data_IF_550115250642
#
_entry.id   IF_550115250642
#
_cell.length_a   1.000
_cell.length_b   1.000
_cell.length_c   1.000
_cell.angle_alpha   90.00
_cell.angle_beta   90.00
_cell.angle_gamma   90.00
#
_symmetry.space_group_name_H-M   'P 1'
#
loop_
_entity.id
_entity.type
_entity.pdbx_description
1 polymer ?
#
# COMPACT_ATOMS: atom_id res chain seq x y z
N UNK A 1 14.00 -28.03 -25.92
CA UNK A 1 13.87 -27.36 -24.65
C UNK A 1 14.81 -25.73 -25.36
N UNK A 2 13.57 -24.72 -25.46
CA UNK A 2 14.09 -23.88 -26.25
C UNK A 2 14.39 -22.51 -25.62
N UNK A 3 15.79 -22.38 -25.18
CA UNK A 3 16.51 -21.21 -24.70
C UNK A 3 15.72 -19.80 -24.77
N UNK A 4 15.17 -19.02 -24.29
CA UNK A 4 14.79 -17.69 -24.51
C UNK A 4 15.46 -16.99 -23.87
N UNK A 5 16.73 -16.78 -24.73
CA UNK A 5 17.64 -15.55 -24.71
C UNK A 5 17.33 -14.40 -25.63
N UNK A 6 17.02 -13.08 -25.03
CA UNK A 6 17.26 -12.01 -25.26
C UNK A 6 18.19 -10.97 -25.86
N UNK A 7 19.13 -11.48 -26.39
CA UNK A 7 20.80 -10.72 -26.32
C UNK A 7 20.57 -10.41 -27.48
N UNK A 8 20.98 -8.67 -27.10
CA UNK A 8 21.71 -7.62 -28.03
C UNK A 8 22.91 -7.34 -28.35
N UNK A 9 23.53 -8.28 -26.90
CA UNK A 9 25.35 -8.17 -26.97
C UNK A 9 26.06 -8.85 -27.75
N UNK A 10 25.25 -10.27 -28.78
CA UNK A 10 25.95 -10.81 -29.31
C UNK A 10 26.33 -10.64 -30.59
N UNK A 11 26.97 -10.27 -31.39
CA UNK A 11 27.53 -10.33 -33.20
C UNK A 11 28.52 -10.67 -33.30
N UNK A 12 28.25 -11.93 -34.37
CA UNK A 12 29.35 -12.51 -35.03
C UNK A 12 29.74 -11.97 -36.00
N UNK A 13 31.49 -11.49 -36.44
CA UNK A 13 32.05 -10.80 -37.32
C UNK A 13 32.15 -11.46 -38.73
N UNK A 14 31.59 -12.60 -38.46
CA UNK A 14 31.80 -13.28 -39.99
C UNK A 14 30.00 -13.03 -40.66
N UNK A 15 29.60 -12.72 -39.79
CA UNK A 15 28.06 -12.42 -40.80
C UNK A 15 27.68 -11.12 -40.30
N UNK A 16 27.80 -10.36 -39.39
CA UNK A 16 27.81 -9.13 -38.76
C UNK A 16 28.84 -8.09 -38.24
N UNK A 17 28.86 -6.68 -39.39
CA UNK A 17 29.91 -5.72 -38.83
C UNK A 17 29.62 -5.06 -38.04
N UNK A 18 28.65 -4.56 -37.09
CA UNK A 18 28.36 -4.11 -36.11
C UNK A 18 26.62 -4.98 -35.23
N UNK A 19 26.83 -4.72 -33.83
CA UNK A 19 25.85 -5.25 -33.24
C UNK A 19 24.38 -4.29 -33.13
N UNK A 20 23.42 -4.72 -32.97
CA UNK A 20 22.15 -4.52 -33.57
C UNK A 20 21.55 -3.14 -33.26
N UNK A 21 20.08 -2.68 -33.01
CA UNK A 21 20.13 -1.58 -32.70
C UNK A 21 19.00 -1.16 -31.10
N UNK A 22 19.47 -2.60 -30.61
CA UNK A 22 18.21 -2.57 -29.54
C UNK A 22 17.30 -3.57 -29.79
N UNK A 23 16.31 -3.75 -28.55
CA UNK A 23 15.66 -4.52 -29.02
C UNK A 23 13.85 -3.83 -27.87
N UNK A 24 13.06 -3.17 -28.66
CA UNK A 24 11.95 -2.41 -27.73
C UNK A 24 10.87 -3.30 -28.04
N UNK A 25 9.66 -3.07 -27.53
CA UNK A 25 7.57 -3.05 -27.06
C UNK A 25 8.08 -4.64 -27.81
N UNK A 26 8.30 -5.78 -26.93
CA UNK A 26 8.01 -7.26 -26.92
C UNK A 26 7.46 -8.00 -26.34
N UNK A 27 6.03 -8.35 -26.87
CA UNK A 27 5.10 -9.22 -26.22
C UNK A 27 5.10 -10.58 -26.27
N UNK A 28 5.36 -11.41 -25.57
CA UNK A 28 5.34 -13.04 -24.80
C UNK A 28 3.83 -13.29 -24.29
N UNK A 29 3.43 -13.48 -25.16
CA UNK A 29 2.03 -13.75 -24.69
C UNK A 29 1.31 -15.46 -24.80
N UNK A 30 1.03 -15.71 -23.55
CA UNK A 30 0.23 -17.27 -23.72
C UNK A 30 0.99 -18.24 -23.43
N UNK A 31 2.27 -18.10 -22.52
CA UNK A 31 3.66 -18.78 -22.95
C UNK A 31 3.74 -20.11 -21.30
N UNK A 32 3.83 -21.15 -21.84
CA UNK A 32 3.63 -22.12 -21.04
C UNK A 32 4.93 -22.96 -21.08
N UNK A 33 5.56 -23.47 -19.28
CA UNK A 33 5.98 -24.15 -19.40
C UNK A 33 6.51 -25.14 -18.48
N UNK A 34 6.57 -26.34 -18.83
CA UNK A 34 6.59 -27.78 -17.80
C UNK A 34 7.71 -28.62 -17.83
N UNK A 35 8.48 -28.73 -16.66
CA UNK A 35 9.52 -29.75 -16.71
C UNK A 35 10.57 -29.58 -15.22
N UNK A 36 11.18 -30.43 -14.94
CA UNK A 36 11.65 -30.07 -13.62
C UNK A 36 12.69 -28.68 -13.80
N UNK A 37 13.75 -28.67 -14.69
CA UNK A 37 14.49 -27.94 -14.51
C UNK A 37 14.59 -26.63 -16.05
N UNK A 38 13.63 -25.59 -15.39
CA UNK A 38 13.78 -24.87 -16.48
C UNK A 38 15.21 -23.93 -16.36
N UNK A 39 16.00 -24.38 -17.66
CA UNK A 39 16.91 -23.09 -18.05
C UNK A 39 16.58 -21.68 -17.31
N UNK A 40 17.85 -21.14 -17.36
CA UNK A 40 17.70 -19.66 -16.79
C UNK A 40 18.11 -19.10 -18.25
N UNK A 41 17.08 -18.55 -18.84
CA UNK A 41 16.56 -17.01 -19.76
C UNK A 41 17.38 -15.74 -19.07
N UNK A 42 17.93 -15.28 -20.20
CA UNK A 42 18.75 -13.95 -19.84
C UNK A 42 17.86 -12.99 -21.04
N UNK A 43 17.85 -11.94 -20.90
CA UNK A 43 17.19 -10.46 -20.93
C UNK A 43 18.31 -9.96 -20.55
N UNK A 44 18.98 -9.10 -21.25
CA UNK A 44 20.19 -8.19 -21.59
C UNK A 44 20.39 -7.32 -22.95
N UNK A 45 20.33 -6.07 -22.70
CA UNK A 45 20.84 -5.04 -23.65
C UNK A 45 22.40 -4.96 -23.97
N UNK A 46 23.06 -4.22 -25.12
CA UNK A 46 24.29 -4.07 -25.27
C UNK A 46 25.12 -3.04 -24.49
N UNK A 47 24.54 -1.84 -24.83
CA UNK A 47 24.71 -0.57 -24.00
C UNK A 47 23.86 0.53 -23.78
N UNK A 48 24.12 2.03 -23.44
CA UNK A 48 22.91 2.46 -23.08
C UNK A 48 22.35 2.89 -24.22
N UNK A 49 23.01 2.83 -25.46
CA UNK A 49 22.23 3.12 -26.57
C UNK A 49 21.64 2.23 -27.79
N UNK A 50 21.70 1.05 -27.33
CA UNK A 50 21.24 -0.51 -27.11
C UNK A 50 20.80 -1.44 -26.27
N UNK A 51 19.58 -1.08 -25.69
CA UNK A 51 18.53 -0.99 -24.77
C UNK A 51 18.12 -2.03 -25.14
N UNK A 52 17.56 -2.81 -24.44
CA UNK A 52 16.57 -3.81 -24.41
C UNK A 52 15.03 -3.06 -23.60
N UNK A 53 13.96 -2.56 -24.19
CA UNK A 53 13.45 -1.87 -23.67
C UNK A 53 11.28 -2.51 -23.61
N UNK A 54 10.95 -2.31 -23.06
CA UNK A 54 9.08 -2.40 -22.94
C UNK A 54 9.19 -3.77 -23.18
N UNK A 55 9.64 -4.90 -22.33
CA UNK A 55 8.81 -6.15 -22.87
C UNK A 55 8.22 -6.92 -21.32
N UNK A 56 6.95 -7.69 -22.04
CA UNK A 56 5.62 -7.64 -21.59
C UNK A 56 5.70 -9.54 -21.88
N UNK A 57 5.49 -9.95 -20.48
CA UNK A 57 5.32 -11.25 -20.47
C UNK A 57 3.56 -11.32 -20.13
N UNK A 58 2.87 -11.78 -20.76
CA UNK A 58 1.40 -12.04 -20.51
C UNK A 58 0.93 -13.68 -20.21
N UNK A 59 0.16 -13.67 -19.24
CA UNK A 59 -0.68 -14.94 -19.45
C UNK A 59 1.35 -16.25 -18.99
N UNK A 60 2.14 -16.13 -18.62
CA UNK A 60 3.37 -16.80 -18.37
C UNK A 60 3.11 -17.40 -17.29
N UNK A 61 3.07 -19.47 -17.66
CA UNK A 61 2.73 -20.09 -16.68
C UNK A 61 4.07 -21.11 -16.56
N UNK A 62 4.78 -21.11 -15.41
CA UNK A 62 5.80 -22.55 -15.20
C UNK A 62 5.28 -23.33 -14.57
N UNK A 63 5.14 -24.81 -14.76
CA UNK A 63 4.89 -25.89 -14.34
C UNK A 63 3.55 -25.19 -13.43
N UNK A 64 2.85 -24.79 -14.14
CA UNK A 64 0.82 -24.62 -13.89
C UNK A 64 0.86 -23.35 -12.78
N UNK A 65 2.04 -22.82 -12.64
CA UNK A 65 2.27 -21.47 -11.85
C UNK A 65 1.78 -20.63 -12.84
N UNK A 66 1.01 -19.62 -12.83
CA UNK A 66 1.37 -18.19 -13.34
C UNK A 66 1.77 -17.05 -12.90
N UNK A 67 2.91 -16.81 -13.58
CA UNK A 67 3.89 -15.72 -13.52
C UNK A 67 3.41 -14.41 -13.82
N UNK A 68 2.99 -13.23 -12.32
CA UNK A 68 2.40 -11.88 -12.29
C UNK A 68 2.98 -11.34 -11.65
N UNK A 69 3.37 -9.73 -11.69
CA UNK A 69 3.95 -8.75 -10.61
C UNK A 69 3.05 -9.11 -9.75
N UNK A 70 2.00 -9.31 -9.81
CA UNK A 70 0.78 -8.56 -8.32
C UNK A 70 0.34 -10.42 -7.63
N UNK A 71 1.11 -11.21 -7.64
CA UNK A 71 1.06 -12.82 -7.45
C UNK A 71 0.77 -12.45 -5.90
N UNK A 72 -0.01 -13.37 -5.30
CA UNK A 72 -0.44 -13.27 -4.01
C UNK A 72 0.69 -13.66 -3.33
N UNK A 73 1.05 -15.02 -2.98
CA UNK A 73 2.36 -15.30 -2.62
C UNK A 73 3.83 -14.36 -3.28
N UNK A 74 3.38 -13.53 -3.99
CA UNK A 74 5.02 -13.10 -3.95
C UNK A 74 5.89 -11.94 -3.07
N UNK A 75 7.07 -12.33 -2.46
CA UNK A 75 7.33 -11.59 -1.11
C UNK A 75 7.92 -10.08 -2.26
N UNK A 76 7.53 -9.17 -1.00
CA UNK A 76 7.75 -7.36 -2.27
C UNK A 76 9.02 -7.32 -2.34
N UNK A 77 10.32 -8.17 -2.13
CA UNK A 77 11.29 -8.04 -2.11
C UNK A 77 11.98 -8.80 -3.05
N UNK A 78 11.25 -9.76 -3.46
CA UNK A 78 11.26 -11.04 -4.67
C UNK A 78 11.03 -10.14 -5.89
N UNK A 79 11.68 -10.51 -6.98
CA UNK A 79 11.61 -9.68 -8.47
C UNK A 79 10.86 -10.79 -9.58
N UNK A 80 9.96 -10.86 -10.34
CA UNK A 80 8.88 -11.86 -10.43
C UNK A 80 9.38 -12.61 -11.85
N UNK A 81 10.73 -11.21 -12.12
CA UNK A 81 12.03 -12.28 -13.42
C UNK A 81 12.61 -13.21 -12.36
N UNK A 82 12.56 -13.16 -11.18
CA UNK A 82 13.31 -14.51 -10.43
C UNK A 82 12.95 -15.92 -10.19
N UNK A 83 11.16 -15.15 -10.19
CA UNK A 83 10.44 -16.50 -10.18
C UNK A 83 10.11 -17.12 -11.64
N UNK A 84 10.46 -16.48 -12.59
CA UNK A 84 9.99 -16.94 -13.96
C UNK A 84 11.67 -17.18 -14.15
N UNK A 85 12.54 -17.46 -13.25
CA UNK A 85 13.65 -17.25 -13.75
C UNK A 85 14.71 -16.84 -15.13
N UNK A 86 14.31 -15.55 -15.04
CA UNK A 86 14.65 -15.09 -15.73
C UNK A 86 15.80 -13.83 -15.24
N UNK A 87 16.92 -13.82 -15.78
CA UNK A 87 18.18 -13.02 -15.15
C UNK A 87 17.81 -11.92 -16.62
N UNK A 88 17.75 -10.88 -15.57
CA UNK A 88 17.75 -9.63 -16.26
C UNK A 88 19.33 -8.75 -15.85
N UNK A 89 19.89 -8.78 -17.11
CA UNK A 89 21.37 -7.84 -17.25
C UNK A 89 21.12 -6.27 -16.94
N UNK A 90 22.08 -6.06 -17.66
CA UNK A 90 22.26 -4.51 -17.71
C UNK A 90 21.59 -3.70 -19.42
N UNK A 91 21.81 -2.66 -18.98
CA UNK A 91 20.69 -2.10 -20.11
C UNK A 91 19.54 -2.14 -20.43
N UNK A 92 18.99 -2.81 -19.38
CA UNK A 92 17.33 -3.10 -19.96
C UNK A 92 16.50 -2.59 -19.10
N UNK A 93 15.11 -1.87 -19.64
CA UNK A 93 14.23 -1.09 -18.90
C UNK A 93 13.00 -1.60 -19.14
N UNK A 94 11.92 -1.50 -18.32
CA UNK A 94 10.98 -1.64 -18.20
C UNK A 94 10.09 -3.46 -18.46
N UNK A 95 10.57 -4.10 -17.76
CA UNK A 95 10.06 -5.60 -17.58
C UNK A 95 8.56 -5.88 -17.16
N UNK A 96 7.63 -6.24 -17.66
CA UNK A 96 6.51 -6.27 -16.73
C UNK A 96 5.84 -7.69 -17.09
N UNK A 97 5.29 -8.23 -16.15
CA UNK A 97 4.71 -9.68 -16.12
C UNK A 97 3.29 -9.37 -15.34
N UNK A 98 2.50 -9.33 -16.81
CA UNK A 98 0.85 -9.73 -16.51
C UNK A 98 0.02 -10.86 -16.64
N UNK A 99 -1.47 -10.86 -16.30
CA UNK A 99 -2.27 -11.91 -16.82
C UNK A 99 -3.86 -11.16 -17.00
N UNK A 100 -4.34 -11.81 -17.43
CA UNK A 100 -6.13 -11.93 -17.38
C UNK A 100 -6.40 -11.91 -16.73
N UNK A 101 -6.18 -13.02 -15.54
CA UNK A 101 -6.79 -13.48 -14.04
C UNK A 101 -6.42 -11.83 -13.60
N UNK A 102 -5.06 -12.02 -13.59
CA UNK A 102 -4.63 -10.65 -12.17
C UNK A 102 -5.73 -9.04 -12.25
N UNK A 103 -6.37 -9.15 -13.45
CA UNK A 103 -7.23 -8.06 -13.57
C UNK A 103 -8.44 -8.36 -13.39
N UNK A 104 -8.72 -9.19 -13.13
CA UNK A 104 -10.18 -9.52 -11.71
C UNK A 104 -9.52 -8.95 -10.69
N UNK A 105 -9.75 -7.33 -10.70
CA UNK A 105 -9.71 -6.98 -9.73
C UNK A 105 -9.78 -7.42 -8.04
N UNK A 106 -8.48 -7.66 -7.77
CA UNK A 106 -8.51 -7.27 -6.05
C UNK A 106 -9.50 -6.35 -5.68
N UNK A 107 -10.52 -6.07 -5.58
CA UNK A 107 -10.89 -5.08 -4.25
C UNK A 107 -10.51 -5.26 -3.36
N UNK A 108 -9.42 -4.44 -2.11
CA UNK A 108 -9.08 -4.32 -1.95
C UNK A 108 -10.56 -4.01 -0.76
N UNK A 109 -10.76 -5.06 0.35
CA UNK A 109 -12.19 -4.99 1.14
C UNK A 109 -11.85 -4.04 2.41
N UNK A 110 -12.82 -3.06 1.98
CA UNK A 110 -12.21 -1.90 3.26
C UNK A 110 -13.80 -2.43 4.63
N UNK A 111 -13.24 -2.24 6.07
CA UNK A 111 -12.15 -1.62 5.91
C UNK A 111 -11.00 -2.96 6.49
N UNK A 112 -9.31 -2.66 6.24
CA UNK A 112 -8.93 -4.01 6.01
C UNK A 112 -7.12 -3.58 6.91
N UNK A 113 -7.05 -2.85 7.41
CA UNK A 113 -6.03 -2.34 8.07
C UNK A 113 -5.64 -2.90 9.33
N UNK A 114 -5.99 -2.69 10.06
CA UNK A 114 -6.46 -3.34 11.81
C UNK A 114 -7.25 -4.20 12.06
N UNK A 115 -8.88 -4.04 11.42
CA UNK A 115 -9.86 -4.91 11.48
C UNK A 115 -10.40 -5.08 10.35
N UNK A 116 -11.04 -6.01 10.06
CA UNK A 116 -11.92 -6.58 8.96
C UNK A 116 -12.68 -6.04 9.32
N UNK A 117 -14.65 -5.54 8.47
CA UNK A 117 -15.56 -5.40 8.78
C UNK A 117 -15.94 -6.54 9.73
N UNK A 118 -15.63 -8.13 9.23
CA UNK A 118 -16.36 -8.94 9.74
C UNK A 118 -15.88 -8.80 11.71
N UNK A 119 -14.21 -8.48 11.78
CA UNK A 119 -13.48 -7.81 13.32
C UNK A 119 -14.81 -7.15 14.02
N UNK A 120 -15.08 -5.93 13.56
CA UNK A 120 -15.94 -5.48 13.82
C UNK A 120 -17.19 -5.65 14.26
N UNK A 121 -18.02 -6.49 13.20
CA UNK A 121 -19.30 -7.05 13.84
C UNK A 121 -19.68 -8.06 14.57
N UNK A 122 -18.09 -9.08 14.42
CA UNK A 122 -18.34 -9.76 15.48
C UNK A 122 -17.79 -9.41 17.14
N UNK A 123 -16.98 -8.02 16.83
CA UNK A 123 -17.00 -7.44 17.99
C UNK A 123 -18.08 -6.40 18.73
N UNK A 124 -18.69 -6.09 18.06
CA UNK A 124 -20.49 -5.43 17.93
C UNK A 124 -21.29 -6.55 18.62
N UNK A 125 -21.28 -7.79 17.99
CA UNK A 125 -22.16 -8.76 18.70
C UNK A 125 -21.52 -8.96 20.47
N UNK A 126 -20.34 -9.58 20.87
CA UNK A 126 -19.99 -9.81 21.94
C UNK A 126 -20.18 -8.69 22.72
N UNK A 127 -20.28 -7.54 22.56
CA UNK A 127 -20.47 -6.49 23.17
C UNK A 127 -21.97 -6.40 23.33
N UNK A 128 -22.56 -6.50 22.33
CA UNK A 128 -24.16 -6.42 22.89
C UNK A 128 -24.73 -8.11 23.67
N UNK A 129 -24.10 -9.01 23.36
CA UNK A 129 -24.13 -9.91 24.47
C UNK A 129 -23.99 -9.63 25.53
N UNK A 130 -22.70 -8.56 26.29
CA UNK A 130 -22.11 -8.62 27.55
C UNK A 130 -21.08 -9.97 27.61
N UNK A 131 -20.44 -9.90 26.60
CA UNK A 131 -19.20 -11.36 26.46
C UNK A 131 -18.23 -10.51 27.00
N UNK A 132 -17.52 -11.34 28.22
CA UNK A 132 -16.21 -11.13 28.84
C UNK A 132 -15.15 -11.79 27.54
N UNK A 133 -14.16 -11.12 27.47
CA UNK A 133 -13.37 -9.77 28.28
C UNK A 133 -13.85 -8.34 27.51
N UNK A 134 -14.92 -8.61 26.14
CA UNK A 134 -15.35 -7.87 25.43
C UNK A 134 -15.99 -6.59 25.82
N UNK A 135 -17.20 -6.79 26.74
CA UNK A 135 -17.91 -6.31 27.92
C UNK A 135 -16.78 -4.93 28.48
N UNK A 136 -16.42 -5.72 29.36
CA UNK A 136 -15.25 -4.98 30.13
C UNK A 136 -14.52 -3.73 29.43
N UNK A 137 -13.85 -4.38 28.71
CA UNK A 137 -13.13 -3.26 28.06
C UNK A 137 -13.77 -2.81 26.96
N UNK A 138 -15.01 -2.72 26.45
CA UNK A 138 -15.78 -2.04 25.75
C UNK A 138 -16.43 -0.64 26.34
N UNK A 139 -16.82 -1.11 28.04
CA UNK A 139 -16.68 0.01 29.10
C UNK A 139 -15.72 0.86 29.49
N UNK A 140 -14.79 0.31 29.50
CA UNK A 140 -13.24 0.91 29.53
C UNK A 140 -12.90 2.15 28.29
N UNK A 141 -12.82 1.95 27.23
CA UNK A 141 -13.20 2.04 26.28
C UNK A 141 -13.86 3.40 26.03
N UNK A 142 -15.16 3.47 26.80
CA UNK A 142 -16.27 4.32 26.39
C UNK A 142 -15.80 5.46 27.84
N UNK A 143 -15.53 4.90 29.00
CA UNK A 143 -15.13 6.15 29.95
C UNK A 143 -13.44 6.49 29.86
N UNK A 144 -12.83 6.61 28.95
CA UNK A 144 -11.42 7.14 28.18
C UNK A 144 -11.83 8.47 27.73
N UNK A 145 -11.01 9.20 28.62
CA UNK A 145 -10.86 10.31 28.19
C UNK A 145 -10.83 10.99 26.67
N UNK A 146 -9.87 9.80 26.31
CA UNK A 146 -9.93 9.51 24.32
C UNK A 146 -11.19 9.63 23.84
N UNK A 147 -12.03 9.30 24.41
CA UNK A 147 -13.46 8.10 23.80
C UNK A 147 -14.21 9.89 23.93
N UNK A 148 -13.96 10.59 24.85
CA UNK A 148 -15.13 12.07 25.39
C UNK A 148 -15.65 12.53 24.31
N UNK A 149 -16.59 12.67 23.57
CA UNK A 149 -17.18 13.98 22.79
C UNK A 149 -16.99 15.27 23.21
N UNK A 150 -17.05 15.45 23.88
CA UNK A 150 -16.48 16.80 24.38
C UNK A 150 -15.22 17.51 24.44
N UNK A 151 -14.01 15.98 24.07
CA UNK A 151 -12.26 16.39 23.71
C UNK A 151 -12.26 17.60 22.51
N UNK A 152 -11.43 18.55 22.92
CA UNK A 152 -11.22 19.67 21.48
C UNK A 152 -10.18 19.12 20.70
N UNK A 153 -10.28 19.48 19.48
CA UNK A 153 -9.39 19.12 18.47
C UNK A 153 -8.28 20.00 19.06
N UNK A 154 -6.60 18.75 18.74
CA UNK A 154 -5.84 19.39 19.21
C UNK A 154 -5.17 20.30 18.16
N UNK A 155 -5.24 19.09 17.15
CA UNK A 155 -4.93 20.25 15.69
C UNK A 155 -6.36 21.23 14.82
N UNK A 156 -5.98 22.29 14.95
CA UNK A 156 -6.99 23.09 14.00
C UNK A 156 -6.95 23.50 12.38
N UNK A 157 -6.42 22.41 11.75
CA UNK A 157 -5.97 22.29 10.66
C UNK A 157 -4.84 23.21 9.94
N UNK A 158 -4.30 24.12 10.74
CA UNK A 158 -2.89 24.74 10.17
C UNK A 158 -1.62 23.97 10.25
N UNK A 159 -1.20 24.13 9.65
CA UNK A 159 0.45 23.86 9.15
C UNK A 159 1.21 23.69 10.55
N UNK A 160 1.65 22.23 11.04
CA UNK A 160 2.28 21.97 12.00
C UNK A 160 3.68 22.13 12.07
N UNK A 161 3.84 23.36 12.45
CA UNK A 161 5.22 23.40 13.36
C UNK A 161 6.25 22.55 13.50
N UNK A 162 7.39 22.38 13.71
CA UNK A 162 8.77 21.49 14.06
C UNK A 162 8.17 21.54 15.66
N UNK A 163 8.47 19.88 15.64
CA UNK A 163 8.20 19.90 17.35
C UNK A 163 7.21 19.49 17.93
N UNK A 164 6.11 20.01 17.30
CA UNK A 164 4.16 19.73 17.59
C UNK A 164 4.05 18.80 17.06
N UNK A 165 4.25 18.09 15.95
CA UNK A 165 3.74 16.99 15.38
C UNK A 165 3.15 15.70 15.91
N UNK A 166 4.29 15.20 16.57
CA UNK A 166 4.30 13.99 17.35
C UNK A 166 2.60 14.11 18.57
N UNK A 167 2.80 15.30 19.26
CA UNK A 167 2.18 15.58 20.16
C UNK A 167 0.42 15.86 20.14
N UNK A 168 0.12 16.48 18.48
CA UNK A 168 -0.94 17.16 18.38
C UNK A 168 -1.48 15.14 17.65
N UNK A 169 -0.77 15.08 16.67
CA UNK A 169 -1.17 13.77 15.39
C UNK A 169 -1.84 12.57 16.50
N UNK A 170 -0.52 12.43 17.59
CA UNK A 170 -1.01 10.96 18.73
C UNK A 170 -2.08 10.93 19.43
N UNK A 171 -2.48 12.49 20.29
CA UNK A 171 -3.36 12.72 20.86
C UNK A 171 -4.91 12.60 19.69
N UNK A 172 -4.93 13.31 18.62
CA UNK A 172 -6.06 13.24 17.65
C UNK A 172 -6.19 12.33 17.17
N UNK A 173 -5.10 11.62 16.58
CA UNK A 173 -5.05 10.09 15.93
C UNK A 173 -5.70 9.15 17.01
N UNK A 174 -5.34 9.42 18.29
CA UNK A 174 -6.21 8.26 19.09
C UNK A 174 -7.50 8.53 19.30
N UNK A 175 -7.89 9.70 19.57
CA UNK A 175 -8.99 10.00 19.63
C UNK A 175 -10.78 9.70 18.30
N UNK A 176 -9.27 10.15 17.18
CA UNK A 176 -10.18 9.65 16.25
C UNK A 176 -10.19 8.23 15.97
N UNK A 177 -9.78 7.42 16.27
CA UNK A 177 -9.67 5.79 16.54
C UNK A 177 -10.95 5.36 17.10
N UNK A 178 -10.53 5.76 18.47
CA UNK A 178 -11.56 5.16 19.54
C UNK A 178 -12.70 5.92 19.34
N UNK A 179 -13.20 7.09 18.41
CA UNK A 179 -14.25 7.52 18.16
C UNK A 179 -14.88 6.57 17.02
N UNK A 180 -14.31 6.29 15.91
CA UNK A 180 -14.46 5.54 14.63
C UNK A 180 -14.81 3.94 15.33
N UNK A 181 -13.95 3.46 16.51
CA UNK A 181 -13.91 1.94 16.72
C UNK A 181 -15.40 1.97 17.39
N UNK A 182 -15.48 3.04 18.34
CA UNK A 182 -16.72 3.76 19.38
C UNK A 182 -18.52 3.38 18.36
N UNK A 183 -18.22 3.78 17.76
CA UNK A 183 -19.44 4.01 16.68
C UNK A 183 -19.76 2.12 15.88
N UNK A 184 -18.58 2.20 15.16
CA UNK A 184 -18.95 0.65 14.48
C UNK A 184 -19.80 -0.01 16.04
N UNK A 185 -19.01 0.12 17.45
CA UNK A 185 -19.73 -0.85 18.23
C UNK A 185 -20.94 -0.77 18.72
N UNK A 186 -21.70 1.13 18.57
CA UNK A 186 -22.45 1.32 19.21
C UNK A 186 -23.34 1.97 17.93
N UNK A 187 -23.58 1.93 16.88
CA UNK A 187 -24.14 3.10 16.18
C UNK A 187 -24.10 4.36 16.39
N UNK A 188 -24.08 4.88 17.54
CA UNK A 188 -23.94 6.53 18.06
C UNK A 188 -23.51 7.60 16.97
N UNK A 189 -24.21 8.02 16.04
CA UNK A 189 -23.48 9.12 14.70
C UNK A 189 -23.02 9.99 15.34
N UNK A 190 -22.58 10.26 17.20
CA UNK A 190 -22.50 11.14 17.34
C UNK A 190 -20.61 10.91 17.29
N UNK A 191 -20.12 9.73 17.64
CA UNK A 191 -19.07 9.26 17.57
C UNK A 191 -18.79 9.44 15.95
N UNK A 192 -18.80 8.89 15.66
CA UNK A 192 -18.78 8.86 13.66
C UNK A 192 -18.61 10.61 13.33
N UNK A 193 -18.80 11.93 13.69
CA UNK A 193 -19.14 13.14 13.99
C UNK A 193 -17.81 13.37 14.40
N UNK A 194 -17.54 13.04 15.55
CA UNK A 194 -16.41 13.10 16.57
C UNK A 194 -15.21 12.45 15.29
N UNK A 195 -15.06 11.74 15.17
CA UNK A 195 -13.72 10.57 14.23
C UNK A 195 -14.13 11.56 12.97
N UNK A 196 -14.87 12.03 12.07
CA UNK A 196 -14.45 12.94 10.75
C UNK A 196 -13.89 13.98 11.37
N UNK A 197 -14.18 15.25 12.33
CA UNK A 197 -13.95 16.16 12.95
C UNK A 197 -12.49 16.16 13.10
N UNK A 198 -11.78 14.96 14.16
CA UNK A 198 -10.74 14.48 14.29
C UNK A 198 -9.82 14.65 12.59
N UNK A 199 -10.52 13.76 11.51
CA UNK A 199 -9.63 13.39 10.41
C UNK A 199 -9.51 14.81 9.44
N UNK A 200 -10.85 15.47 9.55
CA UNK A 200 -10.49 17.07 8.69
C UNK A 200 -9.78 17.88 9.17
N UNK A 201 -9.76 17.93 11.08
CA UNK A 201 -8.42 18.80 11.27
C UNK A 201 -7.31 18.49 10.94
N UNK A 202 -6.93 17.11 10.99
CA UNK A 202 -5.70 16.72 10.59
C UNK A 202 -5.79 16.22 9.19
N UNK A 203 -6.19 16.66 7.75
CA UNK A 203 -5.83 16.67 6.85
C UNK A 203 -5.22 17.96 6.10
N UNK A 204 -4.06 18.54 6.73
CA UNK A 204 -3.23 19.64 6.52
C UNK A 204 -2.07 19.99 6.60
N UNK A 205 -1.39 18.56 6.83
CA UNK A 205 0.11 18.24 7.35
C UNK A 205 0.96 18.59 6.07
N UNK A 206 1.17 19.69 6.01
CA UNK A 206 2.39 19.80 4.77
C UNK A 206 3.89 19.67 5.01
N UNK A 207 4.23 19.05 6.52
CA UNK A 207 5.46 18.65 6.83
C UNK A 207 5.28 17.98 7.92
N UNK A 208 6.41 17.44 8.13
CA UNK A 208 6.49 15.98 9.12
C UNK A 208 7.57 16.28 9.49
N UNK A 209 8.97 17.50 9.34
CA UNK A 209 10.55 17.25 9.89
C UNK A 209 10.05 17.83 11.37
N UNK A 210 9.88 16.59 12.19
CA UNK A 210 10.77 17.13 13.92
C UNK A 210 12.01 16.88 13.98
N UNK A 211 13.04 17.95 14.44
CA UNK A 211 14.53 17.72 14.93
C UNK A 211 14.58 16.69 15.24
N UNK A 212 15.35 15.66 14.88
CA UNK A 212 16.46 14.88 15.16
C UNK A 212 15.62 13.45 15.56
N UNK A 213 14.41 13.36 15.56
CA UNK A 213 13.94 12.12 15.79
C UNK A 213 13.24 11.53 14.43
N UNK A 214 13.80 10.09 14.19
CA UNK A 214 13.68 9.51 12.86
C UNK A 214 12.75 8.78 12.82
N UNK A 215 12.32 7.34 12.27
CA UNK A 215 11.06 6.66 11.87
C UNK A 215 10.21 6.54 13.11
N UNK A 216 10.60 6.29 14.22
CA UNK A 216 10.08 6.25 15.09
C UNK A 216 8.54 7.21 15.74
N UNK A 217 9.00 8.53 15.26
CA UNK A 217 8.35 9.40 15.16
C UNK A 217 6.92 9.61 14.57
N UNK A 218 6.83 8.96 13.32
CA UNK A 218 6.12 9.54 12.86
C UNK A 218 4.97 7.99 12.98
N UNK A 219 5.38 7.11 13.58
CA UNK A 219 4.28 6.02 14.44
C UNK A 219 3.22 6.19 14.32
N UNK A 220 3.22 7.12 15.21
CA UNK A 220 1.95 7.74 15.86
C UNK A 220 0.79 7.74 14.75
N UNK A 221 0.87 8.06 13.57
CA UNK A 221 0.02 8.47 12.16
C UNK A 221 -0.95 7.13 12.69
N UNK A 222 -0.59 5.83 12.32
CA UNK A 222 -0.65 4.96 12.31
C UNK A 222 -2.49 4.75 13.05
N UNK A 223 -2.75 5.10 13.73
CA UNK A 223 -4.35 5.54 14.85
C UNK A 223 -5.08 6.50 13.49
N UNK A 224 -4.74 7.17 13.33
CA UNK A 224 -5.68 8.41 12.34
C UNK A 224 -5.95 7.63 11.27
N UNK A 225 -4.83 7.04 10.36
CA UNK A 225 -5.39 6.30 9.31
C UNK A 225 -6.23 5.29 9.58
N UNK A 226 -5.85 4.66 10.51
CA UNK A 226 -7.17 3.40 10.80
C UNK A 226 -8.29 3.99 10.98
N UNK A 227 -8.61 5.10 11.97
CA UNK A 227 -9.44 6.02 11.95
C UNK A 227 -10.17 5.80 10.53
N UNK A 228 -9.48 6.46 9.96
CA UNK A 228 -9.88 6.99 8.17
C UNK A 228 -10.54 6.14 7.24
N UNK A 229 -9.30 4.47 7.44
CA UNK A 229 -10.04 3.25 6.80
C UNK A 229 -11.34 3.21 7.49
N UNK A 230 -11.48 2.76 8.80
CA UNK A 230 -12.60 2.61 9.31
C UNK A 230 -14.25 3.79 9.02
N UNK A 231 -13.91 4.83 8.95
CA UNK A 231 -14.34 5.57 8.47
C UNK A 231 -14.96 6.04 6.95
N UNK A 232 -14.41 5.01 6.10
CA UNK A 232 -14.19 5.45 4.75
C UNK A 232 -15.91 5.23 4.00
N UNK A 233 -16.57 4.58 4.83
CA UNK A 233 -17.84 4.16 3.80
C UNK A 233 -19.09 5.44 4.48
N UNK A 234 -18.68 6.00 6.02
CA UNK A 234 -19.32 6.72 6.53
C UNK A 234 -19.76 7.91 5.92
N UNK A 235 -21.43 8.68 6.01
CA UNK A 235 -21.31 8.91 4.73
C UNK A 235 -21.82 10.20 4.91
N UNK A 236 -21.45 11.05 5.92
CA UNK A 236 -20.97 12.03 7.04
C UNK A 236 -19.24 12.52 6.98
N UNK A 237 -18.71 11.50 5.87
CA UNK A 237 -17.39 11.85 5.54
C UNK A 237 -17.35 12.29 4.00
N UNK A 238 -17.61 13.35 3.59
CA UNK A 238 -17.52 13.77 2.63
C UNK A 238 -16.27 13.00 1.20
N UNK A 239 -16.16 12.82 0.47
CA UNK A 239 -15.28 12.16 -0.92
C UNK A 239 -14.21 13.60 -1.12
N UNK A 240 -14.63 15.09 -1.16
CA UNK A 240 -13.80 15.73 -0.89
C UNK A 240 -13.06 15.77 0.30
N UNK A 241 -13.31 15.61 1.47
CA UNK A 241 -12.86 15.64 2.75
C UNK A 241 -11.65 14.23 3.01
N UNK A 242 -11.92 13.24 2.24
CA UNK A 242 -11.44 11.89 2.41
C UNK A 242 -10.32 12.00 1.05
N UNK A 243 -10.37 13.27 0.17
CA UNK A 243 -9.80 13.05 -1.15
C UNK A 243 -8.57 14.20 -0.29
N UNK A 244 -8.83 15.39 0.19
CA UNK A 244 -7.34 16.17 1.08
C UNK A 244 -7.26 15.14 2.15
N UNK A 245 -7.68 14.57 3.05
CA UNK A 245 -6.84 13.58 3.78
C UNK A 245 -5.67 12.56 2.97
N UNK A 246 -6.40 12.32 1.71
CA UNK A 246 -5.38 11.14 0.93
C UNK A 246 -4.10 11.99 0.49
N UNK A 247 -4.62 13.23 -0.12
CA UNK A 247 -3.46 14.21 -0.55
C UNK A 247 -2.57 14.63 0.30
N UNK A 248 -2.59 14.96 1.60
CA UNK A 248 -2.22 15.39 2.55
C UNK A 248 -1.21 14.11 3.02
N UNK A 249 -1.65 12.83 2.60
CA UNK A 249 -0.88 11.48 3.04
C UNK A 249 0.32 11.20 1.86
N UNK A 250 0.31 11.42 0.52
CA UNK A 250 0.76 11.61 -0.56
C UNK A 250 1.49 12.50 -0.64
N UNK A 251 1.39 13.96 0.32
CA UNK A 251 1.90 15.11 0.07
C UNK A 251 3.95 14.57 -0.17
N UNK A 252 4.62 15.76 -1.07
CA UNK A 252 6.12 15.19 -0.81
C UNK A 252 6.86 15.50 0.35
N UNK A 253 6.54 16.83 1.07
CA UNK A 253 6.93 16.88 2.19
C UNK A 253 6.50 15.39 3.45
N UNK A 254 5.63 15.03 3.30
CA UNK A 254 5.63 13.56 4.04
C UNK A 254 6.15 12.18 3.46
N UNK A 255 6.16 12.53 2.19
CA UNK A 255 6.36 11.19 1.50
C UNK A 255 7.71 10.54 1.34
N UNK A 256 8.72 12.07 1.51
CA UNK A 256 9.68 12.19 1.43
C UNK A 256 10.64 11.95 2.69
N UNK A 257 9.86 11.67 3.81
CA UNK A 257 10.18 10.88 5.22
C UNK A 257 10.31 9.64 4.76
N UNK A 258 11.10 8.81 5.20
CA UNK A 258 11.69 7.48 5.03
C UNK A 258 10.32 6.83 5.72
N UNK A 259 9.19 7.15 6.73
CA UNK A 259 7.75 6.83 7.38
C UNK A 259 7.58 5.34 6.19
N UNK A 260 8.03 4.38 6.71
CA UNK A 260 7.68 3.17 6.49
C UNK A 260 6.11 3.23 6.76
N UNK A 261 5.80 3.98 8.09
CA UNK A 261 3.77 4.01 7.79
C UNK A 261 3.36 4.72 6.99
N UNK A 262 4.25 5.61 6.75
CA UNK A 262 2.73 6.69 5.67
C UNK A 262 2.96 5.83 4.45
N UNK A 263 3.71 5.37 3.43
CA UNK A 263 4.14 4.04 2.60
C UNK A 263 3.49 3.17 2.62
N UNK A 264 3.75 2.19 4.11
CA UNK A 264 2.35 1.31 4.17
C UNK A 264 0.80 1.63 3.70
N UNK A 265 0.47 2.68 4.19
CA UNK A 265 -0.80 3.14 4.39
C UNK A 265 -1.32 3.13 3.01
N UNK A 266 -0.75 3.91 2.25
CA UNK A 266 -0.74 4.54 1.20
C UNK A 266 -0.47 3.49 -0.20
N UNK A 267 0.07 2.21 -0.01
CA UNK A 267 -0.48 0.69 -0.36
C UNK A 267 -1.82 0.47 -0.49
N UNK A 268 -2.77 0.34 0.49
CA UNK A 268 -3.57 -0.15 1.18
C UNK A 268 -4.68 0.94 0.76
N UNK A 269 -4.52 2.23 0.23
CA UNK A 269 -5.80 3.49 -0.02
C UNK A 269 -5.85 3.45 -1.78
#
# INVERSE_FOLDING_TARGET
GSEMCIRDSFYNEKYCTAPGRGIENVLFKNISYTGENAELSIIEGYDEKRKVKNIRFENLKINGKLIDDNMPDKPRWYKTSDMARIYVGPHVENIVFTSDVAQSQRRFVHPGITYTQGDLDRMKAMVEARQEPYYSTFLKLKESSYSSLDAPVVNRGEQIKEGRFNATIGVDGRRAHDSAFLWHLTGEEAYARKAVEYLNANSYYTNTSSRGTGPLDNGKIYLLIDAAEMMRDYSGWTRQDQQRFKDMLVYPGYSNTENYSAKYALSLI
#
